data_IF_674711639333
#
_entry.id   IF_674711639333
#
_cell.length_a   1.000
_cell.length_b   1.000
_cell.length_c   1.000
_cell.angle_alpha   90.00
_cell.angle_beta   90.00
_cell.angle_gamma   90.00
#
_symmetry.space_group_name_H-M   'P 1'
#
loop_
_entity.id
_entity.type
_entity.pdbx_description
1 polymer ?
#
# COMPACT_ATOMS: atom_id res chain seq x y z
N UNK A 1 -40.53 -25.67 8.11
CA UNK A 1 -39.89 -24.79 9.34
C UNK A 1 -38.40 -25.18 9.52
N UNK A 2 -38.32 -26.03 9.45
CA UNK A 2 -36.89 -26.97 10.02
C UNK A 2 -35.87 -26.70 8.35
N UNK A 3 -36.89 -26.92 7.09
CA UNK A 3 -35.44 -26.86 6.24
C UNK A 3 -35.06 -24.86 5.92
N UNK A 4 -36.12 -24.40 6.12
CA UNK A 4 -36.18 -22.89 6.29
C UNK A 4 -34.73 -22.27 7.29
N UNK A 5 -34.98 -23.16 8.27
CA UNK A 5 -34.12 -22.74 9.27
C UNK A 5 -32.43 -23.21 9.11
N UNK A 6 -32.41 -24.37 8.37
CA UNK A 6 -31.09 -25.22 8.04
C UNK A 6 -30.53 -24.30 6.69
N UNK A 7 -31.50 -23.71 5.40
CA UNK A 7 -30.92 -22.69 4.65
C UNK A 7 -30.55 -21.37 5.01
N UNK A 8 -30.88 -20.62 5.91
CA UNK A 8 -30.41 -19.97 7.10
C UNK A 8 -29.40 -19.43 7.81
N UNK A 9 -29.32 -20.85 8.38
CA UNK A 9 -27.61 -21.21 9.13
C UNK A 9 -26.64 -21.40 7.88
N UNK A 10 -26.65 -22.31 6.70
CA UNK A 10 -25.94 -22.35 5.83
C UNK A 10 -25.61 -21.01 5.41
N UNK A 11 -26.29 -20.14 4.80
CA UNK A 11 -26.11 -18.87 4.26
C UNK A 11 -25.40 -18.15 5.25
N UNK A 12 -25.47 -18.37 6.42
CA UNK A 12 -24.60 -17.46 7.48
C UNK A 12 -23.44 -17.87 7.16
N UNK A 13 -23.16 -19.21 7.43
CA UNK A 13 -21.88 -19.66 7.12
C UNK A 13 -21.30 -19.57 6.13
N UNK A 14 -21.32 -19.36 4.46
CA UNK A 14 -20.82 -19.03 3.56
C UNK A 14 -21.10 -17.49 3.16
N UNK A 15 -21.61 -16.39 4.20
CA UNK A 15 -21.03 -15.32 3.90
C UNK A 15 -20.23 -14.91 5.00
N UNK A 16 -19.87 -15.74 6.17
CA UNK A 16 -18.96 -15.60 7.28
C UNK A 16 -17.34 -16.47 6.59
N UNK A 17 -17.82 -17.54 5.85
CA UNK A 17 -16.66 -17.97 5.15
C UNK A 17 -15.78 -16.76 4.38
N UNK A 18 -16.72 -15.97 3.10
CA UNK A 18 -16.63 -15.03 1.98
C UNK A 18 -16.00 -14.15 3.00
N UNK A 19 -16.43 -13.71 4.30
CA UNK A 19 -15.28 -12.55 4.63
C UNK A 19 -14.00 -12.43 5.63
N UNK A 20 -13.72 -13.85 5.41
CA UNK A 20 -12.91 -14.15 6.19
C UNK A 20 -11.65 -14.47 4.98
N UNK A 21 -12.27 -14.52 3.77
CA UNK A 21 -11.35 -14.57 2.92
C UNK A 21 -10.96 -13.30 2.17
N UNK A 22 -12.09 -12.87 2.33
CA UNK A 22 -11.82 -11.18 1.79
C UNK A 22 -10.94 -10.43 2.91
N UNK A 23 -10.72 -10.54 4.44
CA UNK A 23 -10.40 -10.58 5.03
C UNK A 23 -8.92 -10.54 5.17
N UNK A 24 -8.49 -11.87 4.85
CA UNK A 24 -7.33 -12.60 4.71
C UNK A 24 -6.58 -11.66 3.27
N UNK A 25 -7.21 -11.43 2.03
CA UNK A 25 -6.97 -11.26 1.31
C UNK A 25 -6.23 -9.73 1.56
N UNK A 26 -7.29 -8.47 1.87
CA UNK A 26 -6.94 -7.44 2.11
C UNK A 26 -6.08 -7.26 3.34
N UNK A 27 -5.59 -8.36 3.98
CA UNK A 27 -4.52 -7.76 5.13
C UNK A 27 -3.07 -8.43 4.32
N UNK A 28 -3.31 -9.45 3.35
CA UNK A 28 -1.96 -9.83 2.81
C UNK A 28 -1.73 -8.61 1.38
N UNK A 29 -2.41 -8.31 0.81
CA UNK A 29 -1.92 -7.05 0.18
C UNK A 29 -2.00 -5.38 0.88
N UNK A 30 -2.07 -5.28 1.57
CA UNK A 30 -2.31 -4.43 3.14
C UNK A 30 -0.74 -4.30 3.14
N UNK A 31 -0.27 -5.54 3.68
CA UNK A 31 1.52 -6.04 4.33
C UNK A 31 2.06 -5.99 3.08
N UNK A 32 1.92 -6.26 1.32
CA UNK A 32 2.55 -6.59 0.76
C UNK A 32 3.07 -4.80 0.14
N UNK A 33 1.74 -3.42 0.23
CA UNK A 33 2.16 -3.03 -0.33
C UNK A 33 3.00 -1.96 1.21
N UNK A 34 3.43 -2.31 2.12
CA UNK A 34 3.62 -1.91 3.53
C UNK A 34 5.11 -2.29 3.24
N UNK A 35 5.13 -3.31 2.56
CA UNK A 35 6.65 -3.86 2.33
C UNK A 35 7.49 -3.36 1.27
N UNK A 36 6.71 -2.78 0.22
CA UNK A 36 7.21 -2.17 -0.86
C UNK A 36 7.69 -0.33 -0.77
N UNK A 37 6.78 0.18 0.45
CA UNK A 37 6.85 1.18 1.07
C UNK A 37 8.25 1.12 1.76
N UNK A 38 8.76 0.46 2.14
CA UNK A 38 9.87 0.42 2.77
C UNK A 38 10.91 -0.18 2.21
N UNK A 39 10.78 -0.61 0.92
CA UNK A 39 11.85 -0.90 0.20
C UNK A 39 12.01 0.57 -0.45
N UNK A 40 10.68 1.19 -0.86
CA UNK A 40 11.10 2.16 -1.92
C UNK A 40 11.66 3.44 -0.83
N UNK A 41 11.71 3.43 0.49
CA UNK A 41 12.20 4.63 1.16
C UNK A 41 13.83 3.93 0.62
N UNK A 42 14.40 2.80 1.06
CA UNK A 42 15.65 2.28 1.21
C UNK A 42 16.20 3.20 -0.16
N UNK A 43 15.72 2.75 -1.54
CA UNK A 43 15.67 3.11 -2.58
C UNK A 43 16.08 4.64 -2.61
N UNK A 44 14.86 5.80 -2.09
CA UNK A 44 15.18 7.03 -2.21
C UNK A 44 16.47 7.24 -0.94
N UNK A 45 16.89 6.84 -0.18
CA UNK A 45 18.14 7.24 0.77
C UNK A 45 19.16 6.83 -0.58
N UNK A 46 19.25 5.73 -1.09
CA UNK A 46 19.94 5.42 -1.92
C UNK A 46 20.23 6.66 -2.96
N UNK A 47 19.59 6.51 -3.88
CA UNK A 47 19.60 7.63 -4.05
C UNK A 47 19.73 9.17 -3.70
N UNK A 48 19.80 9.62 -2.68
CA UNK A 48 19.89 11.10 -1.82
C UNK A 48 21.71 10.83 -2.16
N UNK A 49 21.90 9.60 -1.59
CA UNK A 49 23.23 9.44 -1.86
C UNK A 49 24.26 9.87 -3.01
N UNK A 50 23.55 9.16 -3.59
CA UNK A 50 24.11 9.43 -5.11
C UNK A 50 24.04 10.89 -5.97
N UNK A 51 22.67 11.23 -5.48
CA UNK A 51 22.75 13.11 -5.86
C UNK A 51 24.07 14.25 -5.09
N UNK A 52 24.03 13.64 -3.41
CA UNK A 52 25.25 14.52 -3.08
C UNK A 52 26.62 13.94 -3.52
N UNK A 53 26.84 12.87 -4.36
CA UNK A 53 27.82 12.44 -4.72
C UNK A 53 28.04 13.30 -6.44
N UNK A 54 27.06 13.30 -6.88
CA UNK A 54 26.97 13.88 -8.36
C UNK A 54 27.10 15.29 -8.28
N UNK A 55 26.64 16.36 -6.91
CA UNK A 55 27.33 17.42 -6.64
C UNK A 55 28.59 17.59 -6.06
N UNK A 56 29.12 16.97 -6.02
CA UNK A 56 30.69 16.22 -5.57
C UNK A 56 31.49 17.07 -6.82
N UNK A 57 31.09 16.36 -7.96
CA UNK A 57 31.05 15.62 -9.42
C UNK A 57 30.80 16.22 -10.02
N UNK A 58 30.11 17.69 -10.07
CA UNK A 58 29.65 19.12 -10.56
C UNK A 58 30.53 19.76 -10.37
N UNK A 59 30.62 20.09 -8.77
CA UNK A 59 31.53 21.16 -8.11
C UNK A 59 33.23 20.96 -9.31
N UNK A 60 33.22 19.98 -9.33
CA UNK A 60 34.80 19.29 -9.80
C UNK A 60 34.70 19.46 -11.12
N UNK A 61 33.51 19.73 -12.10
CA UNK A 61 33.56 19.77 -13.32
C UNK A 61 33.66 18.04 -13.96
N UNK A 62 33.50 17.29 -13.23
CA UNK A 62 33.42 16.22 -13.88
C UNK A 62 32.09 15.42 -14.73
N UNK A 63 31.12 16.31 -13.70
CA UNK A 63 29.51 16.04 -14.62
C UNK A 63 29.40 17.61 -15.22
N UNK A 64 28.29 17.65 -16.04
CA UNK A 64 27.54 18.92 -16.69
C UNK A 64 26.42 19.04 -15.72
N UNK A 65 25.95 20.36 -15.78
CA UNK A 65 24.72 20.54 -15.03
C UNK A 65 23.33 20.16 -15.30
N UNK A 66 23.20 19.36 -16.53
CA UNK A 66 22.01 18.59 -17.39
C UNK A 66 22.29 17.62 -16.41
N UNK A 67 23.36 16.77 -16.02
CA UNK A 67 23.71 15.29 -15.42
C UNK A 67 22.75 15.30 -14.28
N UNK A 68 23.32 16.53 -13.13
CA UNK A 68 22.90 16.78 -12.07
C UNK A 68 21.77 17.09 -11.88
N UNK A 69 20.80 17.65 -12.89
CA UNK A 69 19.41 17.76 -13.19
C UNK A 69 18.91 16.79 -13.62
N UNK A 70 19.19 15.68 -13.93
CA UNK A 70 18.74 14.86 -14.17
C UNK A 70 18.73 13.71 -12.90
N UNK A 71 19.39 13.68 -12.46
CA UNK A 71 19.63 13.00 -11.08
C UNK A 71 18.64 13.32 -9.90
N UNK A 72 18.48 14.82 -9.79
CA UNK A 72 17.49 15.99 -9.07
C UNK A 72 16.30 14.87 -9.92
N UNK A 73 15.58 15.27 -10.56
CA UNK A 73 14.17 14.86 -11.16
C UNK A 73 14.05 13.48 -10.94
N UNK A 74 15.34 12.58 -11.34
CA UNK A 74 15.24 10.70 -10.71
C UNK A 74 14.99 10.85 -9.04
N UNK A 75 15.27 11.48 -8.75
CA UNK A 75 15.16 11.70 -7.03
C UNK A 75 13.54 12.04 -6.61
N UNK A 76 13.18 13.28 -7.45
CA UNK A 76 11.93 13.79 -6.71
C UNK A 76 10.91 12.81 -7.78
N UNK A 77 10.99 11.98 -9.03
CA UNK A 77 10.22 10.97 -9.30
C UNK A 77 9.67 10.07 -8.12
N UNK A 78 10.81 8.99 -7.84
CA UNK A 78 11.30 8.13 -6.94
C UNK A 78 10.32 8.73 -5.46
N UNK A 79 10.56 9.98 -5.30
CA UNK A 79 9.62 10.30 -3.53
C UNK A 79 8.24 10.35 -4.45
N UNK A 80 7.91 10.87 -5.21
CA UNK A 80 6.55 11.12 -5.88
C UNK A 80 5.37 9.54 -6.31
N UNK A 81 6.49 8.71 -6.41
CA UNK A 81 6.31 7.49 -6.57
C UNK A 81 5.70 6.60 -5.20
N UNK A 82 6.73 6.49 -4.27
CA UNK A 82 6.28 6.96 -2.93
C UNK A 82 5.28 6.93 -1.81
N UNK A 83 5.19 8.34 -2.56
CA UNK A 83 4.04 9.39 -2.01
C UNK A 83 2.79 8.75 -2.87
N UNK A 84 2.41 8.10 -4.00
CA UNK A 84 1.39 7.84 -4.54
C UNK A 84 1.43 5.79 -3.78
N UNK A 85 2.16 5.19 -3.36
CA UNK A 85 2.04 4.26 -2.58
C UNK A 85 1.47 4.29 -1.25
N UNK A 86 2.17 5.75 -0.78
CA UNK A 86 1.52 5.85 0.73
C UNK A 86 -0.28 5.85 0.79
N UNK A 87 -0.58 6.53 -0.61
CA UNK A 87 -1.78 7.00 -0.40
C UNK A 87 -2.90 5.53 -0.54
N UNK A 88 -2.08 4.75 -1.54
CA UNK A 88 -2.67 3.43 -1.73
C UNK A 88 -2.76 2.59 -0.75
N UNK A 89 -1.93 2.61 0.30
CA UNK A 89 -1.95 1.60 1.41
C UNK A 89 -2.90 2.51 2.47
N UNK A 90 -3.00 3.47 2.52
CA UNK A 90 -4.21 4.32 3.37
C UNK A 90 -5.21 3.85 2.84
N UNK A 91 -5.61 3.77 1.49
CA UNK A 91 -6.62 3.43 0.72
C UNK A 91 -7.38 2.05 1.29
N UNK A 92 -6.12 1.05 1.04
CA UNK A 92 -6.64 -0.63 1.19
C UNK A 92 -6.69 -0.70 2.98
N UNK A 93 -5.84 0.13 4.22
CA UNK A 93 -6.46 0.09 5.11
C UNK A 93 -7.84 1.02 5.26
N UNK A 94 -8.32 2.06 4.61
CA UNK A 94 -9.65 2.46 5.04
C UNK A 94 -10.61 1.35 4.47
N UNK A 95 -9.93 0.82 3.11
CA UNK A 95 -11.12 -0.17 2.51
C UNK A 95 -11.41 -1.47 3.90
N UNK A 96 -10.29 -2.21 4.18
CA UNK A 96 -10.17 -2.84 5.29
C UNK A 96 -11.34 -2.74 6.49
N UNK A 97 -11.12 -1.56 7.03
CA UNK A 97 -11.97 -0.81 8.23
C UNK A 97 -13.66 -0.77 8.05
N UNK A 98 -14.00 -0.18 6.39
CA UNK A 98 -15.06 0.02 5.80
C UNK A 98 -15.70 -1.32 5.99
N UNK A 99 -14.61 -2.16 5.33
CA UNK A 99 -15.65 -3.71 5.30
C UNK A 99 -15.86 -4.37 6.77
N UNK A 100 -14.88 -4.65 7.49
CA UNK A 100 -14.86 -4.39 9.44
C UNK A 100 -16.23 -4.22 10.15
N UNK A 101 -16.32 -2.50 9.24
CA UNK A 101 -17.67 -1.75 10.10
C UNK A 101 -19.30 -2.06 9.44
N UNK A 102 -19.09 -2.60 8.46
CA UNK A 102 -20.55 -3.32 7.72
C UNK A 102 -20.65 -4.42 8.07
N UNK A 103 -19.61 -5.06 8.48
CA UNK A 103 -19.91 -6.15 9.38
C UNK A 103 -19.99 -6.62 10.49
N UNK A 104 -19.85 -5.42 11.36
CA UNK A 104 -20.91 -4.97 12.19
C UNK A 104 -22.12 -4.55 12.50
N UNK A 105 -22.09 -3.58 11.78
CA UNK A 105 -23.76 -3.29 11.47
C UNK A 105 -24.38 -3.90 10.62
N UNK A 106 -24.14 -4.95 9.99
CA UNK A 106 -25.09 -5.78 9.46
C UNK A 106 -25.44 -6.88 10.31
N UNK A 107 -24.90 -7.08 11.77
CA UNK A 107 -25.20 -8.32 11.98
C UNK A 107 -25.61 -8.20 13.55
N UNK A 108 -25.28 -6.72 13.82
CA UNK A 108 -25.59 -6.02 15.10
C UNK A 108 -26.96 -7.12 15.93
N UNK A 109 -28.00 -7.42 14.87
CA UNK A 109 -29.41 -7.86 15.43
C UNK A 109 -29.79 -9.31 14.97
N UNK A 110 -28.28 -10.31 14.61
CA UNK A 110 -28.66 -11.55 14.39
C UNK A 110 -28.23 -12.74 15.30
#
# INVERSE_FOLDING_TARGET
>A
MLETNFKSILKKQEFLLQARLQLIENTQNAQSLLSQLEESKKIIALQEKILSQSKSQLQNGIININDFISDINRLYLLKLEHNYQEIEALMQIFKIRQNLNEWETLYKDL
#
